data_IF_884651519342
#
_entry.id   IF_884651519342
#
_cell.length_a   1.000
_cell.length_b   1.000
_cell.length_c   1.000
_cell.angle_alpha   90.00
_cell.angle_beta   90.00
_cell.angle_gamma   90.00
#
_symmetry.space_group_name_H-M   'P 1'
#
loop_
_entity.id
_entity.type
_entity.pdbx_description
1 polymer ?
#
# COMPACT_ATOMS: atom_id res chain seq x y z
N UNK A 1 63.55 4.14 37.73
CA UNK A 1 62.55 3.23 37.92
C UNK A 1 61.41 4.14 37.00
N UNK A 2 61.15 4.18 35.89
CA UNK A 2 60.32 4.86 34.79
C UNK A 2 59.05 3.95 34.38
N UNK A 3 58.09 3.87 34.84
CA UNK A 3 56.75 3.08 34.73
C UNK A 3 56.37 3.51 33.23
N UNK A 4 55.56 3.23 32.65
CA UNK A 4 54.80 3.95 31.22
C UNK A 4 53.42 3.02 31.60
N UNK A 5 52.62 3.42 31.51
CA UNK A 5 51.23 3.00 31.52
C UNK A 5 50.70 3.23 29.82
N UNK A 6 49.78 2.06 29.48
CA UNK A 6 49.19 2.48 28.06
C UNK A 6 47.91 2.07 28.70
N UNK A 7 46.97 3.27 28.32
CA UNK A 7 45.13 3.18 28.36
C UNK A 7 44.81 2.73 27.17
N UNK A 8 44.28 1.45 26.81
CA UNK A 8 43.30 0.76 26.26
C UNK A 8 42.68 1.18 26.31
N UNK A 9 41.82 2.14 25.01
CA UNK A 9 40.63 2.79 24.99
C UNK A 9 39.53 1.08 24.20
N UNK A 10 38.42 0.91 24.80
CA UNK A 10 37.66 0.19 24.22
C UNK A 10 36.49 1.40 23.46
N UNK A 11 36.77 0.76 22.19
CA UNK A 11 35.39 1.34 21.53
C UNK A 11 34.25 0.94 21.59
N UNK A 12 33.12 0.86 21.95
CA UNK A 12 31.46 0.18 21.48
C UNK A 12 31.29 0.48 20.39
N UNK A 13 31.29 -0.56 19.52
CA UNK A 13 29.96 -0.17 18.44
C UNK A 13 28.76 -0.58 18.71
N UNK A 14 27.84 0.67 18.65
CA UNK A 14 26.59 0.36 18.66
C UNK A 14 26.24 -0.41 17.82
N UNK A 15 25.59 -1.75 18.02
CA UNK A 15 24.63 -2.50 16.69
C UNK A 15 23.40 -1.95 16.82
N UNK A 16 23.44 -1.00 15.65
CA UNK A 16 21.59 -0.52 15.60
C UNK A 16 21.15 -1.56 14.89
N UNK A 17 20.29 -2.49 15.52
CA UNK A 17 19.73 -3.57 14.91
C UNK A 17 18.26 -2.53 14.14
N UNK A 18 18.46 -2.66 12.73
CA UNK A 18 17.46 -2.48 11.71
C UNK A 18 16.12 -3.12 12.10
N UNK A 19 14.94 -2.56 13.00
CA UNK A 19 13.82 -2.70 12.82
C UNK A 19 13.23 -3.28 11.54
N UNK A 20 13.43 -4.42 11.13
CA UNK A 20 12.95 -4.30 9.42
C UNK A 20 11.54 -5.28 10.07
N UNK A 21 10.55 -4.72 9.40
CA UNK A 21 9.22 -5.19 9.15
C UNK A 21 9.20 -6.62 8.55
N UNK A 22 9.41 -6.95 8.23
CA UNK A 22 9.54 -8.73 7.77
C UNK A 22 7.92 -9.38 7.65
N UNK A 23 7.84 -9.87 6.36
CA UNK A 23 6.73 -10.30 6.71
C UNK A 23 6.83 -11.94 7.76
N UNK A 24 5.57 -11.69 8.47
CA UNK A 24 5.14 -13.09 9.63
C UNK A 24 5.60 -14.31 8.77
N UNK A 25 6.47 -15.24 9.43
CA UNK A 25 6.63 -16.35 8.62
C UNK A 25 5.38 -16.93 9.65
N UNK A 26 4.39 -17.11 8.69
CA UNK A 26 3.09 -17.73 9.77
C UNK A 26 2.82 -18.08 10.85
N UNK A 27 1.95 -16.94 11.42
CA UNK A 27 1.76 -16.94 13.08
C UNK A 27 0.22 -17.17 13.00
N UNK A 28 0.04 -17.13 14.50
CA UNK A 28 -1.70 -17.37 14.58
C UNK A 28 -2.47 -18.46 14.08
N UNK A 29 -1.92 -19.38 13.16
CA UNK A 29 -2.23 -20.51 12.61
C UNK A 29 -3.09 -20.29 11.06
N UNK A 30 -1.96 -19.22 10.57
CA UNK A 30 -2.17 -18.93 9.30
C UNK A 30 -1.03 -19.85 8.59
N UNK A 31 -0.88 -20.32 7.21
CA UNK A 31 0.26 -20.40 6.36
C UNK A 31 0.75 -19.07 5.43
N UNK A 32 1.79 -18.68 5.66
CA UNK A 32 2.28 -17.90 4.71
C UNK A 32 2.25 -18.21 2.94
N UNK A 33 1.69 -17.38 2.44
CA UNK A 33 1.21 -17.64 0.65
C UNK A 33 1.79 -16.65 0.00
N UNK A 34 2.03 -15.47 0.47
CA UNK A 34 2.60 -14.33 -0.99
C UNK A 34 2.82 -13.05 -0.06
N UNK A 35 3.48 -12.49 -0.34
CA UNK A 35 3.56 -10.87 0.34
C UNK A 35 5.20 -10.43 -0.77
N UNK A 36 5.39 -9.05 -0.31
CA UNK A 36 6.43 -8.38 -0.88
C UNK A 36 7.05 -7.34 0.48
N UNK A 37 7.83 -6.82 0.92
CA UNK A 37 8.60 -6.38 2.35
C UNK A 37 9.52 -5.36 1.24
N UNK A 38 9.35 -4.95 -0.40
CA UNK A 38 9.92 -4.10 -0.84
C UNK A 38 11.64 -3.86 -0.38
N UNK A 39 12.06 -5.12 -0.23
CA UNK A 39 13.29 -4.66 0.19
C UNK A 39 14.87 -4.63 -0.81
N UNK A 40 14.21 -3.96 -2.41
CA UNK A 40 14.63 -3.70 -3.11
C UNK A 40 15.66 -2.45 -2.82
N UNK A 41 16.94 -1.82 -3.72
CA UNK A 41 17.66 -0.96 -3.15
C UNK A 41 17.01 0.54 -3.31
N UNK A 42 17.65 1.30 -2.91
CA UNK A 42 16.82 2.67 -3.10
C UNK A 42 16.74 3.35 -4.04
N UNK A 43 15.75 3.69 -5.14
CA UNK A 43 15.02 4.08 -5.72
C UNK A 43 15.27 3.07 -7.36
N UNK A 44 14.67 1.69 -6.63
CA UNK A 44 14.33 0.95 -7.46
C UNK A 44 13.16 0.85 -7.74
N UNK A 45 12.37 0.16 -9.00
CA UNK A 45 10.93 -0.51 -9.38
C UNK A 45 10.58 -1.32 -8.68
N UNK A 46 9.70 -1.72 -8.49
CA UNK A 46 9.11 -3.09 -7.94
C UNK A 46 9.45 -3.92 -9.09
N UNK A 47 9.20 -5.57 -8.20
CA UNK A 47 9.47 -6.86 -8.72
C UNK A 47 8.27 -6.83 -9.85
N UNK A 48 8.71 -6.72 -10.90
CA UNK A 48 7.86 -6.66 -12.39
C UNK A 48 6.97 -8.63 -12.19
N UNK A 49 7.40 -9.66 -11.27
CA UNK A 49 6.76 -10.78 -11.57
C UNK A 49 6.00 -10.91 -10.54
N UNK A 50 5.74 -9.40 -9.60
CA UNK A 50 5.07 -9.43 -8.45
C UNK A 50 3.99 -8.52 -9.02
N UNK A 51 4.21 -7.37 -9.18
CA UNK A 51 3.46 -6.28 -9.35
C UNK A 51 3.19 -5.24 -10.95
N UNK A 52 2.31 -5.20 -11.60
CA UNK A 52 2.09 -4.71 -12.71
C UNK A 52 1.45 -3.00 -12.88
N UNK A 53 2.03 -2.35 -13.06
CA UNK A 53 1.27 -0.80 -13.34
C UNK A 53 0.43 -0.76 -14.16
N UNK A 54 -0.52 0.15 -13.56
CA UNK A 54 -1.98 0.57 -14.43
C UNK A 54 -1.62 2.05 -14.05
N UNK A 55 -1.53 2.49 -15.99
CA UNK A 55 -1.44 3.52 -16.77
C UNK A 55 -2.56 4.44 -17.26
N UNK A 56 -2.16 5.69 -16.97
CA UNK A 56 -2.80 6.89 -17.56
C UNK A 56 -3.62 7.42 -16.44
N UNK A 57 -5.22 7.66 -17.23
CA UNK A 57 -6.43 7.85 -16.36
C UNK A 57 -7.34 7.39 -16.11
N UNK A 58 -7.47 5.91 -16.63
CA UNK A 58 -8.13 4.62 -16.41
C UNK A 58 -7.81 3.14 -17.21
N UNK A 59 -7.99 1.92 -16.91
CA UNK A 59 -8.25 0.67 -17.69
C UNK A 59 -8.07 0.93 -19.12
N UNK A 60 -7.21 0.06 -20.32
CA UNK A 60 -7.52 0.26 -21.54
C UNK A 60 -9.27 -0.14 -22.06
N UNK A 61 -10.15 0.76 -22.15
CA UNK A 61 -11.71 0.43 -22.56
C UNK A 61 -12.70 0.21 -21.33
N UNK A 62 -12.10 0.40 -20.17
CA UNK A 62 -12.93 0.92 -19.09
C UNK A 62 -12.98 2.22 -18.65
N UNK A 63 -13.58 2.37 -17.25
CA UNK A 63 -14.08 3.86 -17.18
C UNK A 63 -13.06 4.68 -17.15
N UNK A 64 -13.40 6.03 -17.34
CA UNK A 64 -12.63 7.20 -17.52
C UNK A 64 -12.40 7.70 -16.10
N UNK A 65 -11.37 8.59 -15.89
CA UNK A 65 -11.07 8.88 -14.42
C UNK A 65 -10.98 7.92 -13.46
N UNK A 66 -10.55 6.77 -13.54
CA UNK A 66 -10.46 5.36 -13.13
C UNK A 66 -12.13 5.09 -12.40
N UNK A 67 -13.02 5.94 -13.19
CA UNK A 67 -14.92 5.44 -12.51
C UNK A 67 -15.19 6.21 -11.24
N UNK A 68 -14.28 6.97 -10.91
CA UNK A 68 -14.17 8.01 -9.28
C UNK A 68 -14.14 9.10 -9.94
N UNK A 69 -14.04 10.17 -11.00
CA UNK A 69 -13.65 11.33 -11.09
C UNK A 69 -12.20 11.58 -10.53
N UNK A 70 -11.01 11.15 -10.20
CA UNK A 70 -10.06 11.11 -9.91
C UNK A 70 -9.03 12.16 -11.14
N UNK A 71 -8.39 12.63 -10.78
CA UNK A 71 -7.37 13.45 -12.01
C UNK A 71 -5.69 13.34 -12.43
N UNK A 72 -5.35 13.10 -11.58
CA UNK A 72 -3.98 12.05 -12.03
C UNK A 72 -4.15 11.28 -13.44
N UNK A 73 -2.63 11.34 -13.35
CA UNK A 73 -2.63 10.32 -14.55
C UNK A 73 -1.31 9.63 -13.81
N UNK A 74 -1.66 8.28 -13.70
CA UNK A 74 -0.91 6.77 -13.02
C UNK A 74 0.34 6.79 -14.15
N UNK A 75 1.54 7.11 -13.15
CA UNK A 75 2.51 6.28 -14.20
C UNK A 75 2.93 5.37 -13.81
N UNK A 76 4.62 4.42 -14.73
CA UNK A 76 5.77 4.14 -13.67
C UNK A 76 6.86 4.67 -13.72
N UNK A 77 6.96 5.94 -13.55
CA UNK A 77 7.82 7.03 -13.52
C UNK A 77 8.53 6.75 -12.00
N UNK A 78 9.87 6.43 -11.66
CA UNK A 78 10.36 6.25 -10.70
C UNK A 78 10.23 7.31 -9.57
N UNK A 79 9.89 8.65 -10.20
CA UNK A 79 9.59 9.66 -9.07
C UNK A 79 8.13 9.25 -8.45
N UNK A 80 7.62 8.93 -8.91
CA UNK A 80 5.80 8.33 -8.61
C UNK A 80 5.61 6.74 -7.59
N UNK A 81 6.29 5.94 -8.31
CA UNK A 81 6.76 4.67 -7.39
C UNK A 81 8.08 3.84 -7.34
N UNK A 82 8.61 3.55 -5.92
CA UNK A 82 9.89 3.26 -5.95
C UNK A 82 10.01 2.38 -4.29
N UNK A 83 11.03 1.98 -4.58
CA UNK A 83 11.50 1.37 -3.38
C UNK A 83 13.18 2.05 -2.67
N UNK A 84 13.00 2.13 -1.54
CA UNK A 84 13.56 3.66 -0.59
C UNK A 84 14.57 2.63 -0.33
N UNK A 85 15.30 1.69 -0.33
CA UNK A 85 15.81 0.89 0.53
C UNK A 85 15.85 0.74 1.51
N UNK A 86 14.61 1.11 2.43
CA UNK A 86 14.14 0.99 3.93
C UNK A 86 13.25 -0.49 3.84
N UNK A 87 13.43 -1.35 2.83
CA UNK A 87 12.15 -2.13 2.97
C UNK A 87 10.48 -1.31 3.15
N UNK A 88 10.70 -0.48 2.43
CA UNK A 88 9.46 0.44 1.75
C UNK A 88 9.18 0.53 0.54
N UNK A 89 8.05 0.62 0.35
CA UNK A 89 7.61 0.85 -1.02
C UNK A 89 7.07 2.50 -0.84
N UNK A 90 7.63 3.56 -2.29
CA UNK A 90 6.72 4.54 -1.77
C UNK A 90 5.75 5.22 -3.16
N UNK A 91 4.57 5.28 -3.17
CA UNK A 91 4.02 5.79 -4.38
C UNK A 91 3.37 7.41 -3.58
N UNK A 92 4.19 8.11 -4.40
CA UNK A 92 4.05 9.65 -4.70
C UNK A 92 3.45 10.32 -5.09
N UNK A 93 2.17 11.12 -4.95
CA UNK A 93 1.69 11.57 -6.16
C UNK A 93 2.39 13.19 -5.94
N UNK A 94 2.74 13.60 -7.80
CA UNK A 94 3.50 14.90 -7.57
C UNK A 94 2.77 15.59 -8.65
N UNK A 95 2.92 17.13 -8.80
CA UNK A 95 2.33 18.24 -9.24
C UNK A 95 3.04 18.70 -10.02
N UNK A 96 3.34 18.82 -11.47
CA UNK A 96 3.98 19.76 -12.58
C UNK A 96 3.49 20.76 -12.50
N UNK A 97 4.55 21.81 -13.10
CA UNK A 97 4.27 23.08 -13.11
C UNK A 97 3.03 23.75 -14.02
N UNK A 98 2.15 23.36 -14.65
CA UNK A 98 1.10 23.40 -15.96
C UNK A 98 -0.35 22.89 -14.43
N UNK A 99 0.16 21.96 -13.28
CA UNK A 99 -0.49 22.05 -12.70
C UNK A 99 -1.29 20.67 -12.97
N UNK A 100 -0.94 19.85 -13.52
CA UNK A 100 -1.45 18.49 -13.81
C UNK A 100 -0.55 17.47 -12.33
N UNK A 101 -1.56 16.31 -12.19
CA UNK A 101 -0.99 15.46 -11.01
C UNK A 101 -0.66 14.56 -11.42
N UNK A 102 0.58 13.41 -11.39
CA UNK A 102 0.64 12.36 -11.24
C UNK A 102 1.02 11.84 -10.18
N UNK A 103 0.79 9.67 -10.25
CA UNK A 103 0.71 9.34 -8.81
C UNK A 103 1.18 8.16 -9.73
N UNK A 104 1.02 6.99 -8.42
CA UNK A 104 1.14 5.39 -9.08
C UNK A 104 0.01 4.63 -8.77
N UNK A 105 -0.34 3.78 -9.95
CA UNK A 105 -1.61 2.08 -8.96
C UNK A 105 -1.00 1.17 -9.26
N UNK A 106 -0.33 0.05 -8.69
CA UNK A 106 -0.40 -0.94 -9.14
C UNK A 106 -1.12 -2.30 -8.46
N UNK A 107 -1.26 -3.74 -9.35
CA UNK A 107 -1.70 -4.25 -8.61
C UNK A 107 -0.76 -5.61 -8.82
N UNK A 108 -1.28 -6.84 -8.58
CA UNK A 108 -0.64 -7.85 -8.32
C UNK A 108 -0.42 -8.35 -9.29
N UNK A 109 0.43 -8.98 -9.91
CA UNK A 109 0.36 -10.14 -11.17
C UNK A 109 -0.57 -11.23 -11.33
N UNK A 110 -0.42 -11.92 -9.51
CA UNK A 110 -1.16 -13.01 -9.12
C UNK A 110 -2.67 -12.01 -9.00
N UNK A 111 -3.82 -13.24 -9.22
CA UNK A 111 -4.78 -13.21 -9.15
C UNK A 111 -5.59 -14.07 -8.68
N UNK A 112 -5.08 -15.15 -7.65
CA UNK A 112 -5.61 -16.86 -7.68
C UNK A 112 -5.76 -16.33 -5.42
N UNK A 113 -5.36 -15.06 -4.86
CA UNK A 113 -5.84 -14.96 -3.68
C UNK A 113 -7.57 -15.42 -3.56
N UNK A 114 -6.98 -16.47 -2.54
CA UNK A 114 -9.14 -16.89 -2.33
C UNK A 114 -8.66 -17.82 -1.24
N UNK A 115 -9.04 -18.13 0.18
CA UNK A 115 -9.41 -18.97 0.74
C UNK A 115 -10.04 -20.14 0.45
N UNK A 116 -9.57 -21.68 0.86
CA UNK A 116 -10.12 -22.91 0.50
C UNK A 116 -11.68 -22.76 0.63
N UNK A 117 -12.49 -23.43 0.53
CA UNK A 117 -13.55 -23.77 1.12
C UNK A 117 -13.73 -24.05 2.32
N UNK A 118 -14.44 -23.15 3.38
CA UNK A 118 -14.39 -23.29 4.65
C UNK A 118 -13.06 -22.79 5.04
N UNK A 119 -12.00 -22.73 4.46
CA UNK A 119 -10.66 -21.74 5.08
C UNK A 119 -10.84 -20.06 5.33
N UNK A 120 -10.09 -19.60 5.78
CA UNK A 120 -10.05 -18.26 6.02
C UNK A 120 -8.63 -17.68 5.25
N UNK A 121 -8.21 -16.48 4.73
CA UNK A 121 -7.29 -15.56 3.89
C UNK A 121 -7.44 -14.06 5.00
N UNK A 122 -6.03 -14.34 5.53
CA UNK A 122 -5.82 -12.89 6.35
C UNK A 122 -4.76 -12.03 5.09
N UNK A 123 -5.13 -11.24 4.96
CA UNK A 123 -4.61 -9.74 3.42
C UNK A 123 -4.07 -8.97 4.19
N UNK A 124 -2.28 -8.10 4.48
CA UNK A 124 -2.42 -7.28 5.23
C UNK A 124 -1.33 -6.54 4.49
N UNK A 125 -1.07 -5.42 5.26
CA UNK A 125 -0.01 -4.21 4.78
C UNK A 125 0.25 -3.49 5.84
N UNK A 126 1.65 -3.23 6.22
CA UNK A 126 2.22 -1.93 6.94
C UNK A 126 1.93 -1.10 6.07
N UNK A 127 1.36 0.50 6.07
CA UNK A 127 0.93 1.41 5.66
C UNK A 127 1.18 2.79 6.34
N UNK A 128 2.10 3.26 5.80
CA UNK A 128 1.98 5.34 6.70
C UNK A 128 1.31 5.79 5.70
N UNK A 129 0.21 6.66 6.36
CA UNK A 129 -0.22 7.28 4.90
C UNK A 129 0.60 8.69 5.17
N UNK A 130 0.06 9.50 3.72
CA UNK A 130 0.56 10.48 3.59
C UNK A 130 0.74 11.26 4.76
N UNK A 131 1.83 11.95 4.80
CA UNK A 131 1.79 12.91 6.38
C UNK A 131 1.43 14.31 5.98
N UNK A 132 0.54 14.77 5.61
CA UNK A 132 -0.28 15.97 5.22
C UNK A 132 -1.48 15.85 5.79
N UNK A 133 -1.93 17.27 6.16
CA UNK A 133 -3.00 17.14 6.90
C UNK A 133 -3.54 18.77 6.54
N UNK A 134 -4.91 19.19 6.73
CA UNK A 134 -5.63 20.38 6.56
C UNK A 134 -5.49 20.20 5.04
N UNK A 135 -5.63 21.50 4.41
CA UNK A 135 -5.89 22.41 3.33
C UNK A 135 -4.91 21.60 1.99
N UNK A 136 -3.80 21.12 3.01
CA UNK A 136 -2.98 20.86 2.09
C UNK A 136 -3.40 19.13 1.76
N UNK A 137 -4.08 18.55 1.94
CA UNK A 137 -4.29 17.42 2.09
C UNK A 137 -5.40 16.75 0.95
N UNK A 138 -6.35 18.11 0.99
CA UNK A 138 -7.25 18.03 0.23
C UNK A 138 -6.95 17.26 -1.23
N UNK A 139 -7.56 16.37 -1.66
CA UNK A 139 -7.86 15.64 -2.58
C UNK A 139 -6.91 14.53 -2.77
N UNK A 140 -5.77 13.75 -1.52
CA UNK A 140 -5.40 12.54 -0.85
C UNK A 140 -6.18 11.91 -0.51
N UNK A 141 -6.20 10.57 -1.43
CA UNK A 141 -6.79 8.97 -1.62
C UNK A 141 -6.09 8.23 -1.61
N UNK A 142 -5.28 8.14 -0.79
CA UNK A 142 -4.27 6.72 -0.82
C UNK A 142 -5.67 5.44 -0.12
N UNK A 143 -5.20 4.50 -1.03
CA UNK A 143 -6.04 2.83 -0.66
C UNK A 143 -5.04 1.61 -0.98
N UNK A 144 -5.47 0.97 0.08
CA UNK A 144 -5.18 -0.46 -0.38
C UNK A 144 -6.54 -1.59 -0.03
N UNK A 145 -6.47 -2.06 -1.04
CA UNK A 145 -7.96 -2.71 -1.54
C UNK A 145 -7.96 -4.01 -2.61
N UNK A 146 -8.56 -4.81 -2.74
CA UNK A 146 -8.75 -6.11 -3.69
C UNK A 146 -9.75 -5.86 -4.46
N UNK A 147 -9.85 -6.67 -5.93
CA UNK A 147 -10.88 -6.66 -6.95
C UNK A 147 -10.75 -8.12 -7.45
N UNK A 148 -12.07 -8.57 -7.49
CA UNK A 148 -12.15 -9.97 -7.87
C UNK A 148 -11.27 -10.08 -9.19
N UNK A 149 -10.89 -11.38 -9.70
CA UNK A 149 -10.20 -11.58 -10.58
C UNK A 149 -10.93 -11.38 -11.91
N UNK A 150 -12.03 -11.67 -12.08
CA UNK A 150 -13.08 -11.12 -13.45
C UNK A 150 -13.28 -9.92 -13.94
N UNK A 151 -12.88 -9.36 -13.12
CA UNK A 151 -12.75 -7.67 -13.52
C UNK A 151 -11.61 -7.44 -14.50
N UNK A 152 -10.17 -8.38 -14.13
CA UNK A 152 -9.28 -7.81 -15.53
C UNK A 152 -9.34 -8.50 -16.30
N UNK A 153 -9.31 -7.17 -17.77
CA UNK A 153 -9.53 -7.60 -19.00
C UNK A 153 -11.09 -7.35 -19.15
N UNK A 154 -12.15 -7.28 -18.05
CA UNK A 154 -13.24 -6.78 -18.40
C UNK A 154 -13.99 -5.39 -18.30
N UNK A 155 -13.32 -4.97 -16.70
CA UNK A 155 -12.90 -3.48 -16.53
C UNK A 155 -15.55 -3.18 -16.48
N UNK A 156 -15.99 -3.86 -16.64
CA UNK A 156 -17.65 -3.36 -16.75
C UNK A 156 -18.03 -4.51 -15.66
N UNK A 157 -17.75 -5.51 -15.27
CA UNK A 157 -18.80 -6.16 -14.16
C UNK A 157 -17.96 -5.59 -12.69
N UNK A 158 -17.90 -4.46 -12.59
CA UNK A 158 -18.06 -3.98 -10.64
C UNK A 158 -19.53 -2.98 -10.74
N UNK A 159 -19.63 -3.42 -9.90
CA UNK A 159 -19.47 -4.01 -8.54
C UNK A 159 -19.67 -5.49 -8.75
N UNK A 160 -20.68 -6.14 -9.10
CA UNK A 160 -21.15 -7.38 -9.19
C UNK A 160 -19.55 -8.54 -9.09
N UNK A 161 -18.81 -8.34 -9.32
CA UNK A 161 -17.02 -9.28 -9.29
C UNK A 161 -16.45 -9.35 -8.15
N UNK A 162 -17.02 -7.99 -6.99
CA UNK A 162 -16.46 -7.88 -5.43
C UNK A 162 -15.47 -6.95 -5.57
N UNK A 163 -15.82 -6.26 -4.40
CA UNK A 163 -14.33 -5.41 -3.81
C UNK A 163 -14.63 -5.33 -2.61
N UNK A 164 -12.95 -5.76 -2.25
CA UNK A 164 -12.68 -5.56 -0.40
C UNK A 164 -11.56 -4.06 -0.43
N UNK A 165 -11.76 -2.87 -0.13
CA UNK A 165 -11.46 -2.00 0.33
C UNK A 165 -10.82 -2.26 1.97
N UNK A 166 -9.35 -2.43 2.13
CA UNK A 166 -8.87 -2.98 3.58
C UNK A 166 -8.69 -1.47 3.76
N UNK A 167 -8.33 -0.78 3.29
CA UNK A 167 -7.78 0.94 3.59
C UNK A 167 -8.37 1.57 2.90
N UNK A 168 -8.57 2.67 2.97
CA UNK A 168 -8.95 3.97 2.36
C UNK A 168 -9.00 5.13 3.17
N UNK A 169 -8.33 6.19 2.84
CA UNK A 169 -8.14 7.37 3.70
C UNK A 169 -8.86 8.39 2.48
N UNK A 170 -8.99 9.62 3.10
CA UNK A 170 -9.47 10.92 2.11
C UNK A 170 -8.65 12.35 2.74
N UNK A 171 -8.14 13.04 2.67
CA UNK A 171 -8.30 14.40 3.22
C UNK A 171 -7.28 14.47 4.53
N UNK A 172 -6.03 13.35 4.75
CA UNK A 172 -4.92 13.57 6.13
C UNK A 172 -5.73 12.93 6.92
N UNK A 173 -7.08 12.81 7.10
CA UNK A 173 -7.80 12.56 8.29
C UNK A 173 -7.17 11.61 9.01
N UNK A 174 -7.57 11.59 10.33
CA UNK A 174 -6.82 9.95 11.70
C UNK A 174 -8.10 9.55 11.27
N UNK A 175 -8.50 9.04 9.72
CA UNK A 175 -9.63 7.96 10.22
C UNK A 175 -9.15 7.18 9.22
N UNK A 176 -9.68 5.97 9.16
CA UNK A 176 -9.10 4.82 7.79
C UNK A 176 -10.81 4.33 7.68
N UNK A 177 -10.91 4.05 6.05
CA UNK A 177 -12.23 3.35 5.75
C UNK A 177 -12.08 2.03 5.11
N UNK A 178 -12.86 1.18 5.79
CA UNK A 178 -12.90 -0.14 5.22
C UNK A 178 -14.65 -0.60 4.39
N UNK A 179 -14.45 -0.85 3.18
CA UNK A 179 -15.66 -0.95 2.93
C UNK A 179 -15.21 -2.36 1.62
N UNK A 180 -16.81 -2.87 1.79
CA UNK A 180 -17.13 -4.26 0.62
C UNK A 180 -18.22 -3.63 -0.51
N UNK A 181 -17.81 -3.25 -1.56
CA UNK A 181 -18.68 -3.53 -2.92
C UNK A 181 -19.00 -4.76 -3.20
N UNK A 182 -20.43 -4.89 -3.54
CA UNK A 182 -20.54 -5.96 -4.51
C UNK A 182 -22.44 -5.96 -5.09
N UNK A 183 -22.92 -6.94 -5.44
CA UNK A 183 -24.31 -7.00 -6.56
C UNK A 183 -24.18 -5.87 -7.12
N UNK A 184 -25.30 -4.64 -7.53
CA UNK A 184 -25.62 -4.00 -8.64
C UNK A 184 -25.80 -2.50 -7.78
N UNK A 185 -25.24 -1.84 -8.86
CA UNK A 185 -24.98 -0.33 -8.84
C UNK A 185 -26.31 0.44 -9.78
N UNK A 186 -27.09 1.46 -8.79
CA UNK A 186 -26.91 2.20 -7.80
C UNK A 186 -27.55 1.25 -6.66
N UNK A 187 -26.82 1.02 -5.58
CA UNK A 187 -27.02 0.48 -4.44
C UNK A 187 -26.53 -1.31 -4.61
N UNK A 188 -25.46 -1.79 -3.61
CA UNK A 188 -25.26 -2.27 -2.36
C UNK A 188 -23.88 -2.23 -2.07
N UNK A 189 -23.62 -0.89 -1.23
CA UNK A 189 -22.97 -1.03 -0.14
C UNK A 189 -23.06 -1.75 1.11
N UNK A 190 -22.62 -3.06 0.78
CA UNK A 190 -22.62 -4.27 2.09
C UNK A 190 -22.67 -3.75 3.33
N UNK A 191 -21.40 -3.17 3.50
CA UNK A 191 -20.40 -2.54 4.72
C UNK A 191 -19.20 -1.36 4.71
N UNK A 192 -20.10 -0.73 5.16
CA UNK A 192 -18.65 0.37 5.24
C UNK A 192 -18.64 0.42 6.88
N UNK A 193 -17.52 0.01 7.15
CA UNK A 193 -17.04 -0.03 8.83
C UNK A 193 -16.13 1.43 8.73
N UNK A 194 -16.29 2.51 9.28
CA UNK A 194 -15.33 3.27 9.96
C UNK A 194 -14.34 2.50 11.22
N UNK A 195 -13.57 1.90 10.63
CA UNK A 195 -12.25 1.85 11.70
C UNK A 195 -11.66 3.06 12.43
N UNK A 196 -12.55 3.33 13.34
CA UNK A 196 -12.14 4.77 14.26
C UNK A 196 -11.17 4.26 15.28
N UNK A 197 -9.85 4.79 15.27
CA UNK A 197 -9.09 4.34 16.65
C UNK A 197 -8.67 3.41 17.63
N UNK A 198 -9.28 2.18 16.73
CA UNK A 198 -8.62 0.60 17.37
C UNK A 198 -7.91 0.40 17.09
N UNK A 199 -6.37 0.23 17.04
CA UNK A 199 -4.82 -0.62 17.18
C UNK A 199 -3.53 0.84 16.63
N UNK A 200 -4.02 1.92 17.21
CA UNK A 200 -2.42 2.70 16.45
C UNK A 200 -1.96 3.16 18.12
N UNK A 201 -2.46 2.49 18.88
CA UNK A 201 -2.25 3.20 20.17
C UNK A 201 -1.48 1.35 21.03
N UNK A 202 -0.08 1.31 20.62
CA UNK A 202 1.12 1.07 21.74
C UNK A 202 2.67 0.20 20.36
N UNK A 203 3.41 1.47 20.04
CA UNK A 203 4.62 0.93 20.40
C UNK A 203 5.14 2.39 20.55
N UNK A 204 5.42 2.21 21.84
CA UNK A 204 6.63 3.29 22.83
C UNK A 204 6.02 2.73 24.25
N UNK A 205 6.88 1.98 24.52
CA UNK A 205 7.34 1.25 25.69
C UNK A 205 9.18 0.93 25.95
#
# INVERSE_FOLDING_TARGET
MTRILVATSIIFTALSTLVRADIPTGSNGFTFVWGDDFNGGPNTAVDSNNWQFDLGTGYPGGAANWGTGEFETTTNDIENCYQDGNGNLRIVPLRDSSGGWTSARIESVRDDFKAPLGGVMAIEAKIQLPNVAGDAAAGYFPAFWMLGTPFRNNYKNWPEVGEFDIMENVNGINKVFGTLHCGNSPGKLLFNRTFGNEQLHKANS
#
